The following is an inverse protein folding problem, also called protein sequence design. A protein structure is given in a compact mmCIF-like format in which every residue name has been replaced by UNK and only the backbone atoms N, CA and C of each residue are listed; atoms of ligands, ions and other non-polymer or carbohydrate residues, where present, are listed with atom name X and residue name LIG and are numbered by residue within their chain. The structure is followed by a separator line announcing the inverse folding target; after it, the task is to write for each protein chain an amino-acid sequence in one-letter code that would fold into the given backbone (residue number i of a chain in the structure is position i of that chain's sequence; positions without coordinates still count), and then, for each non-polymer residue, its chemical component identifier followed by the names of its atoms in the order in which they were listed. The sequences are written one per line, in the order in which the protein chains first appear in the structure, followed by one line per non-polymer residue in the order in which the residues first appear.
data_IF_919875589469
#
_entry.id   IF_919875589469
#
_cell.length_a   1.000
_cell.length_b   1.000
_cell.length_c   1.000
_cell.angle_alpha   90.00
_cell.angle_beta   90.00
_cell.angle_gamma   90.00
#
_symmetry.space_group_name_H-M   'P 1'
#
loop_
_entity.id
_entity.type
_entity.pdbx_description
1 polymer ?
#
# COMPACT_ATOMS: atom_id res chain seq x y z
N UNK A 1 27.29 -2.51 -22.43
CA UNK A 1 26.04 -2.15 -22.04
C UNK A 1 25.70 -3.59 -21.23
N UNK A 2 26.41 -4.26 -20.85
CA UNK A 2 25.62 -5.23 -20.10
C UNK A 2 25.74 -4.78 -18.82
N UNK A 3 27.20 -4.64 -18.55
CA UNK A 3 27.58 -4.89 -17.20
C UNK A 3 26.59 -3.55 -16.37
N UNK A 4 26.25 -2.16 -16.58
CA UNK A 4 25.05 -1.19 -15.82
C UNK A 4 23.97 -1.80 -15.98
N UNK A 5 23.51 -2.36 -16.42
CA UNK A 5 22.10 -3.21 -16.51
C UNK A 5 22.11 -4.46 -15.58
N UNK A 6 22.99 -5.16 -15.47
CA UNK A 6 23.43 -6.08 -14.27
C UNK A 6 23.76 -5.59 -13.14
N UNK A 7 24.51 -4.06 -12.81
CA UNK A 7 24.56 -3.38 -11.83
C UNK A 7 23.30 -3.09 -11.06
N UNK A 8 22.12 -2.59 -12.33
CA UNK A 8 20.90 -1.87 -11.16
C UNK A 8 19.96 -3.40 -10.77
N UNK A 9 20.33 -4.26 -11.51
CA UNK A 9 19.14 -5.43 -10.88
C UNK A 9 20.02 -6.44 -9.39
N UNK A 10 21.18 -6.07 -9.74
CA UNK A 10 21.99 -6.53 -8.05
C UNK A 10 21.61 -5.42 -6.97
N UNK A 11 21.27 -3.96 -7.67
CA UNK A 11 21.22 -3.13 -6.79
C UNK A 11 19.36 -3.47 -6.02
N UNK A 12 18.63 -3.49 -7.25
CA UNK A 12 17.36 -3.97 -6.72
C UNK A 12 17.04 -4.99 -6.08
N UNK A 13 17.63 -5.91 -6.45
CA UNK A 13 17.97 -7.30 -4.94
C UNK A 13 18.57 -7.03 -4.13
N UNK A 14 19.30 -6.68 -3.76
CA UNK A 14 19.96 -6.41 -2.59
C UNK A 14 18.92 -5.61 -1.33
N UNK A 15 18.16 -4.06 -2.27
CA UNK A 15 17.33 -3.40 -1.33
C UNK A 15 16.13 -4.09 -1.14
N UNK A 16 15.61 -4.74 -2.26
CA UNK A 16 14.16 -5.88 -2.08
C UNK A 16 14.86 -6.40 -0.57
N UNK A 17 15.87 -7.50 -0.58
CA UNK A 17 16.49 -8.16 0.60
C UNK A 17 16.50 -7.35 2.05
N UNK A 18 16.75 -6.17 1.62
CA UNK A 18 16.22 -4.92 2.96
C UNK A 18 15.86 -4.75 3.73
N UNK A 19 14.52 -5.03 2.53
CA UNK A 19 13.41 -4.77 3.06
C UNK A 19 12.44 -5.71 3.31
N UNK A 20 12.78 -6.86 2.91
CA UNK A 20 12.17 -8.22 3.10
C UNK A 20 12.25 -8.17 4.60
N UNK A 21 13.84 -7.96 5.12
CA UNK A 21 14.75 -8.06 6.65
C UNK A 21 13.75 -7.45 7.50
N UNK A 22 13.79 -5.80 6.95
CA UNK A 22 12.72 -5.23 7.95
C UNK A 22 11.33 -5.53 8.37
N UNK A 23 10.82 -6.54 7.30
CA UNK A 23 9.45 -6.90 7.27
C UNK A 23 9.51 -7.88 8.02
N UNK A 24 10.30 -8.66 8.27
CA UNK A 24 10.86 -9.91 8.96
C UNK A 24 10.85 -9.67 10.25
N UNK A 25 11.23 -8.52 10.89
CA UNK A 25 11.30 -8.40 12.15
C UNK A 25 10.01 -7.62 12.86
N UNK A 26 9.29 -6.99 12.03
CA UNK A 26 7.79 -7.01 12.19
C UNK A 26 6.72 -8.32 12.07
N UNK A 27 7.49 -9.20 12.41
CA UNK A 27 7.18 -10.48 12.05
C UNK A 27 6.23 -11.02 10.75
N UNK A 28 6.58 -10.15 9.63
CA UNK A 28 6.15 -10.64 8.76
C UNK A 28 6.89 -11.35 7.37
N UNK A 29 7.25 -12.25 6.88
CA UNK A 29 7.89 -13.52 6.44
C UNK A 29 7.55 -12.84 4.68
N UNK A 30 8.36 -12.53 3.95
CA UNK A 30 8.29 -12.93 2.15
C UNK A 30 9.71 -13.60 2.08
N UNK A 31 9.63 -14.33 1.06
CA UNK A 31 11.05 -14.67 0.73
C UNK A 31 11.23 -14.67 -0.96
N UNK A 32 12.27 -13.98 -1.36
CA UNK A 32 12.83 -14.11 -2.66
C UNK A 32 13.50 -15.43 -3.27
N UNK A 33 12.98 -16.11 -4.23
CA UNK A 33 13.45 -17.12 -4.61
C UNK A 33 13.45 -16.64 -6.34
N UNK A 34 14.50 -17.64 -6.52
CA UNK A 34 14.60 -17.89 -8.54
C UNK A 34 13.17 -17.99 -9.04
N UNK A 35 13.41 -17.43 -9.98
CA UNK A 35 11.53 -17.06 -11.14
C UNK A 35 12.39 -18.24 -11.57
N UNK A 36 11.03 -19.30 -11.94
CA UNK A 36 10.96 -20.63 -12.88
C UNK A 36 10.53 -19.56 -14.21
N UNK A 37 10.43 -18.78 -14.41
CA UNK A 37 10.01 -18.10 -15.89
C UNK A 37 11.05 -17.64 -16.06
N UNK A 38 11.54 -17.75 -17.70
CA UNK A 38 12.82 -16.64 -17.79
C UNK A 38 12.83 -15.71 -18.58
N UNK A 39 12.08 -15.20 -18.08
CA UNK A 39 11.51 -13.43 -18.42
C UNK A 39 11.53 -12.99 -16.91
N UNK A 40 11.66 -13.09 -15.54
CA UNK A 40 11.81 -12.71 -14.40
C UNK A 40 12.97 -13.32 -13.45
N UNK A 41 13.79 -12.76 -13.21
CA UNK A 41 15.14 -13.15 -12.15
C UNK A 41 14.50 -13.92 -11.23
N UNK A 42 13.10 -13.06 -10.62
CA UNK A 42 12.83 -13.80 -8.54
C UNK A 42 11.72 -13.27 -8.76
N UNK A 43 11.01 -14.29 -7.77
CA UNK A 43 10.12 -14.28 -6.79
C UNK A 43 10.10 -13.79 -6.16
N UNK A 44 8.65 -12.89 -5.61
CA UNK A 44 8.48 -12.40 -4.06
C UNK A 44 7.68 -13.17 -3.78
N UNK A 45 7.20 -13.90 -2.79
CA UNK A 45 6.60 -14.99 -2.55
C UNK A 45 6.20 -15.14 -0.70
N UNK A 46 4.99 -15.10 -0.68
CA UNK A 46 4.42 -15.21 0.84
C UNK A 46 4.54 -16.35 1.40
N UNK A 47 5.40 -16.91 1.98
CA UNK A 47 5.05 -18.98 2.46
C UNK A 47 4.01 -18.78 3.58
N UNK A 48 3.57 -17.90 3.53
CA UNK A 48 2.43 -18.10 5.05
C UNK A 48 1.17 -17.39 4.70
N UNK A 49 0.31 -18.37 4.55
CA UNK A 49 -1.02 -18.07 4.61
C UNK A 49 -2.22 -17.12 4.99
N UNK A 50 -1.47 -16.07 5.76
CA UNK A 50 -2.65 -15.56 6.84
C UNK A 50 -2.95 -14.15 6.50
N UNK A 51 -1.52 -13.24 5.43
CA UNK A 51 -1.61 -12.12 5.05
C UNK A 51 -0.88 -12.08 3.75
N UNK A 52 -1.89 -12.89 2.61
CA UNK A 52 -1.87 -12.97 1.45
C UNK A 52 -1.97 -11.77 0.65
N UNK A 53 -1.32 -10.61 0.10
CA UNK A 53 -0.65 -9.51 -0.24
C UNK A 53 -0.90 -9.94 -1.69
N UNK A 54 0.23 -10.25 -2.33
CA UNK A 54 0.00 -10.67 -3.86
C UNK A 54 0.00 -12.03 -4.49
N UNK A 55 -0.71 -12.36 -5.07
CA UNK A 55 -1.13 -13.16 -5.57
C UNK A 55 0.10 -14.00 -6.78
N UNK A 56 1.00 -12.91 -6.88
CA UNK A 56 2.23 -13.14 -8.06
C UNK A 56 3.08 -11.83 -7.50
N UNK A 57 3.70 -11.75 -7.46
CA UNK A 57 5.12 -10.93 -7.64
C UNK A 57 6.85 -11.24 -8.14
N UNK A 58 6.79 -10.86 -9.39
CA UNK A 58 7.85 -11.16 -9.88
C UNK A 58 8.62 -10.03 -10.43
N UNK A 59 10.12 -9.92 -9.92
CA UNK A 59 10.99 -8.81 -10.62
C UNK A 59 11.71 -8.85 -12.31
N UNK A 60 11.30 -8.02 -12.97
CA UNK A 60 12.01 -8.17 -14.35
C UNK A 60 13.46 -7.70 -14.01
N UNK A 61 14.45 -8.48 -15.62
CA UNK A 61 15.36 -8.20 -15.78
C UNK A 61 16.20 -6.90 -15.50
N UNK A 62 14.65 -5.81 -15.52
CA UNK A 62 15.31 -4.42 -15.90
C UNK A 62 15.49 -3.55 -14.70
N UNK A 63 14.93 -4.43 -13.30
CA UNK A 63 14.73 -3.92 -12.08
C UNK A 63 13.08 -3.82 -11.61
N UNK A 64 12.70 -3.73 -12.22
CA UNK A 64 11.22 -3.38 -12.34
C UNK A 64 10.23 -4.46 -11.73
N UNK A 65 8.88 -4.23 -11.01
CA UNK A 65 8.04 -5.37 -10.47
C UNK A 65 7.08 -5.62 -11.50
N UNK A 66 6.24 -6.51 -12.02
CA UNK A 66 5.16 -7.25 -12.01
C UNK A 66 4.68 -7.75 -10.70
N UNK A 67 3.43 -7.55 -10.42
CA UNK A 67 2.58 -7.85 -9.26
C UNK A 67 0.87 -7.94 -9.74
N UNK A 68 0.57 -8.72 -8.94
CA UNK A 68 -0.80 -9.18 -9.03
C UNK A 68 -1.35 -9.16 -7.67
N UNK A 69 -2.57 -8.62 -7.09
CA UNK A 69 -2.54 -8.85 -5.76
C UNK A 69 -3.72 -10.07 -5.77
N UNK A 70 -4.43 -9.97 -4.18
CA UNK A 70 -5.74 -10.56 -4.24
C UNK A 70 -7.27 -10.26 -4.33
N UNK A 71 -6.89 -8.94 -4.57
CA UNK A 71 -8.14 -7.56 -4.81
C UNK A 71 -8.42 -7.71 -6.66
N UNK A 72 -7.65 -8.61 -6.92
CA UNK A 72 -7.24 -8.38 -8.43
C UNK A 72 -6.46 -7.32 -9.43
N UNK A 73 -6.07 -6.39 -8.63
CA UNK A 73 -4.96 -5.65 -8.92
C UNK A 73 -3.72 -6.21 -9.62
N UNK A 74 -3.29 -5.27 -10.54
CA UNK A 74 -2.20 -5.66 -11.38
C UNK A 74 -1.65 -4.50 -11.88
N UNK A 75 0.23 -4.57 -11.78
CA UNK A 75 0.67 -3.32 -12.50
C UNK A 75 2.26 -4.02 -12.36
N UNK A 76 2.79 -2.81 -13.51
CA UNK A 76 4.37 -2.98 -13.53
C UNK A 76 4.67 -1.32 -12.35
N UNK A 77 6.00 -1.61 -11.43
CA UNK A 77 6.65 -1.13 -10.85
C UNK A 77 7.77 -0.95 -10.95
N UNK A 78 8.41 0.44 -10.26
CA UNK A 78 9.77 0.29 -9.70
C UNK A 78 9.75 0.10 -7.70
N UNK A 79 10.77 -0.05 -7.62
CA UNK A 79 11.22 -0.38 -6.02
C UNK A 79 10.70 0.76 -5.25
N UNK A 80 10.28 1.68 -5.57
CA UNK A 80 10.03 3.35 -4.62
C UNK A 80 8.75 2.85 -4.31
N UNK A 81 7.65 2.58 -5.53
CA UNK A 81 6.67 2.36 -5.01
C UNK A 81 6.36 0.76 -4.96
N UNK A 82 6.71 -0.37 -5.31
CA UNK A 82 6.54 -1.50 -4.51
C UNK A 82 7.12 -1.71 -2.79
N UNK A 83 7.52 -1.15 -2.77
CA UNK A 83 8.55 -0.96 -1.68
C UNK A 83 6.95 0.01 -0.28
N UNK A 84 6.39 1.01 -0.93
CA UNK A 84 4.86 1.31 -0.49
C UNK A 84 4.36 0.25 -0.39
N UNK A 85 3.75 -0.48 -1.61
CA UNK A 85 2.93 -1.29 -2.09
C UNK A 85 3.02 -2.14 -1.03
N UNK A 86 4.05 -2.98 -0.49
CA UNK A 86 4.15 -4.27 -0.21
C UNK A 86 3.79 -3.57 1.46
N UNK A 87 4.40 -2.63 2.02
CA UNK A 87 4.29 -2.22 3.54
C UNK A 87 2.64 -1.87 3.43
N UNK A 88 2.06 -0.82 3.07
CA UNK A 88 1.24 -0.69 3.11
C UNK A 88 -0.85 -1.82 2.90
N UNK A 89 -0.15 -2.35 1.70
CA UNK A 89 -1.13 -3.92 1.62
C UNK A 89 -0.77 -4.46 2.73
N UNK A 90 -0.25 -5.04 3.26
CA UNK A 90 0.60 -6.26 4.31
C UNK A 90 -0.38 -4.93 5.70
N UNK A 91 0.02 -4.02 5.61
CA UNK A 91 -0.61 -3.35 7.44
C UNK A 91 -2.20 -3.48 7.02
N UNK A 92 -2.88 -2.97 5.64
CA UNK A 92 -4.27 -3.05 5.61
C UNK A 92 -4.60 -4.40 5.53
N UNK A 93 -4.16 -5.39 5.42
CA UNK A 93 -4.48 -6.68 5.09
C UNK A 93 -4.97 -7.04 6.68
N UNK A 94 -4.03 -6.36 8.04
CA UNK A 94 -3.71 -7.00 9.42
C UNK A 94 -4.87 -5.42 9.70
N UNK A 95 -5.77 -5.11 9.12
CA UNK A 95 -6.42 -3.65 9.86
C UNK A 95 -7.72 -4.08 9.07
N UNK A 96 -8.03 -5.20 8.33
CA UNK A 96 -9.11 -5.73 7.72
C UNK A 96 -9.35 -6.85 8.02
N UNK A 97 -8.59 -7.41 8.80
CA UNK A 97 -8.58 -8.47 9.59
C UNK A 97 -8.99 -8.84 11.00
N UNK A 98 -8.71 -7.72 11.61
CA UNK A 98 -9.08 -7.09 12.82
C UNK A 98 -10.64 -6.54 12.82
N UNK A 99 -10.87 -6.11 11.81
CA UNK A 99 -12.30 -5.24 11.54
C UNK A 99 -13.25 -6.63 11.50
N UNK A 100 -12.86 -7.70 10.42
CA UNK A 100 -13.47 -8.76 10.80
C UNK A 100 -14.02 -9.43 11.56
N UNK A 101 -12.73 -9.63 12.57
CA UNK A 101 -12.37 -10.06 13.84
C UNK A 101 -13.71 -9.72 14.51
N UNK A 102 -13.71 -7.71 14.59
CA UNK A 102 -14.54 -7.50 15.62
C UNK A 102 -16.14 -7.28 15.10
N UNK A 103 -16.26 -7.21 13.91
CA UNK A 103 -17.62 -7.49 13.14
C UNK A 103 -18.09 -8.99 13.52
N UNK A 104 -17.37 -10.15 13.41
CA UNK A 104 -17.87 -11.18 13.62
C UNK A 104 -17.92 -11.67 15.48
N UNK A 105 -17.43 -11.01 16.11
CA UNK A 105 -17.90 -11.02 17.37
C UNK A 105 -19.04 -10.06 17.81
N UNK A 106 -19.34 -8.90 17.40
CA UNK A 106 -20.32 -7.96 17.77
C UNK A 106 -21.45 -8.75 16.93
N UNK A 107 -22.19 -9.85 15.84
CA UNK A 107 -22.17 -10.26 15.14
C UNK A 107 -22.96 -11.60 16.33
N UNK A 108 -22.00 -12.16 16.62
CA UNK A 108 -21.84 -12.98 18.25
C UNK A 108 -22.95 -12.73 19.20
N UNK A 109 -22.72 -11.66 19.65
CA UNK A 109 -22.90 -10.57 20.99
C UNK A 109 -25.07 -10.00 20.10
N UNK A 110 -25.19 -10.40 19.14
CA UNK A 110 -26.74 -10.05 18.78
C UNK A 110 -26.45 -7.94 18.44
N UNK A 111 -25.19 -8.31 18.23
CA UNK A 111 -24.94 -6.16 18.32
C UNK A 111 -24.92 -5.86 19.40
N UNK A 112 -25.34 -6.34 20.39
CA UNK A 112 -24.94 -5.90 21.94
C UNK A 112 -23.63 -5.30 22.10
N UNK A 113 -23.12 -4.46 22.94
CA UNK A 113 -22.22 -3.81 23.25
C UNK A 113 -21.12 -4.38 24.38
N UNK A 114 -20.83 -6.16 24.13
CA UNK A 114 -20.57 -6.52 24.95
C UNK A 114 -18.77 -6.84 24.86
N UNK A 115 -17.84 -6.54 25.38
CA UNK A 115 -17.01 -6.25 25.38
C UNK A 115 -15.87 -7.81 25.15
N UNK A 116 -15.04 -7.73 24.20
CA UNK A 116 -14.27 -8.76 23.80
C UNK A 116 -13.49 -9.19 24.89
N UNK A 117 -13.63 -10.97 25.04
CA UNK A 117 -13.47 -11.50 26.20
C UNK A 117 -11.63 -11.30 25.69
N UNK A 118 -10.62 -11.37 27.32
CA UNK A 118 -9.14 -10.82 26.84
C UNK A 118 -8.23 -12.29 25.78
N UNK A 119 -8.55 -13.30 25.87
CA UNK A 119 -7.40 -13.53 24.66
C UNK A 119 -8.27 -13.31 23.25
N UNK A 120 -9.14 -12.86 23.16
CA UNK A 120 -9.28 -12.54 21.39
C UNK A 120 -9.02 -10.47 21.54
N UNK A 121 -9.49 -10.22 22.57
CA UNK A 121 -8.69 -8.55 22.14
C UNK A 121 -7.39 -8.72 22.54
N UNK A 122 -6.44 -9.46 23.41
CA UNK A 122 -4.99 -9.73 23.03
C UNK A 122 -4.49 -9.69 21.77
N UNK A 123 -5.09 -10.60 20.84
CA UNK A 123 -4.88 -11.29 19.15
C UNK A 123 -5.27 -9.70 18.64
N UNK A 124 -6.31 -9.20 18.98
CA UNK A 124 -6.73 -8.11 17.92
C UNK A 124 -5.59 -6.61 18.35
N UNK A 125 -5.47 -6.49 19.80
CA UNK A 125 -4.50 -5.45 19.62
C UNK A 125 -3.04 -5.97 19.09
N UNK A 126 -2.64 -7.04 19.16
CA UNK A 126 -1.29 -7.45 18.57
C UNK A 126 -1.16 -7.36 17.14
N UNK A 127 -2.15 -7.39 16.36
CA UNK A 127 -2.63 -7.17 14.98
C UNK A 127 -2.10 -5.84 14.33
N UNK A 128 -3.31 -4.92 15.07
CA UNK A 128 -3.18 -3.17 15.29
C UNK A 128 -1.87 -2.39 15.42
N UNK A 129 -1.27 -3.27 16.70
CA UNK A 129 0.33 -2.62 16.91
C UNK A 129 1.17 -3.43 15.77
N UNK A 130 0.98 -4.33 14.69
CA UNK A 130 1.51 -5.11 13.74
C UNK A 130 1.61 -3.62 12.73
N UNK A 131 0.17 -3.47 12.46
CA UNK A 131 0.07 -2.87 11.05
C UNK A 131 0.52 -1.48 11.37
N UNK A 132 0.09 -0.94 12.61
CA UNK A 132 0.60 0.53 12.83
C UNK A 132 2.04 0.89 12.67
N UNK A 133 3.51 -0.47 13.34
CA UNK A 133 4.48 -0.97 13.14
C UNK A 133 4.99 -0.66 11.36
N UNK A 134 4.40 -1.66 10.85
CA UNK A 134 4.51 -1.82 9.54
C UNK A 134 4.50 -0.23 8.81
N UNK A 135 3.35 0.49 8.98
CA UNK A 135 3.44 1.84 8.21
C UNK A 135 3.81 2.86 8.96
N UNK A 136 4.69 2.55 9.98
CA UNK A 136 5.78 3.14 10.94
C UNK A 136 6.81 2.92 10.04
N UNK A 137 6.95 1.67 8.84
CA UNK A 137 8.15 1.71 8.35
C UNK A 137 8.32 2.29 6.75
N UNK A 138 7.07 3.18 6.55
CA UNK A 138 6.81 4.51 5.58
C UNK A 138 7.80 5.70 6.07
N UNK A 139 8.33 6.42 4.61
CA UNK A 139 8.68 7.79 4.96
C UNK A 139 8.12 8.32 4.98
N UNK A 140 8.21 9.72 5.63
CA UNK A 140 6.88 10.85 5.39
C UNK A 140 6.58 11.51 4.44
N UNK A 141 7.17 11.29 3.72
CA UNK A 141 7.32 12.04 1.77
C UNK A 141 6.97 10.46 0.75
N UNK A 142 6.67 9.69 1.66
CA UNK A 142 5.93 8.39 0.54
C UNK A 142 4.55 8.82 0.36
N UNK A 143 4.61 8.62 -1.14
CA UNK A 143 3.28 8.84 -1.26
C UNK A 143 1.83 7.79 -0.92
N UNK A 144 0.80 8.10 -0.70
CA UNK A 144 -0.07 6.96 -0.21
C UNK A 144 -0.76 6.57 -1.37
N UNK A 145 -0.96 4.99 -1.10
CA UNK A 145 -2.22 4.06 -1.84
C UNK A 145 -3.48 4.72 -2.03
N UNK A 146 -3.88 5.68 -3.07
CA UNK A 146 -5.25 6.14 -3.49
C UNK A 146 -6.36 5.03 -3.59
N UNK A 147 -7.80 5.32 -2.51
CA UNK A 147 -8.45 4.02 -3.50
C UNK A 147 -9.49 5.30 -5.08
N UNK A 148 -10.26 4.42 -5.52
CA UNK A 148 -10.92 4.61 -6.64
C UNK A 148 -11.96 6.19 -5.59
N UNK A 149 -11.98 6.20 -5.05
CA UNK A 149 -13.49 7.62 -4.79
C UNK A 149 -11.88 9.05 -4.32
N UNK A 150 -10.86 8.72 -3.92
CA UNK A 150 -9.34 9.45 -4.00
C UNK A 150 -9.32 9.98 -5.52
N UNK A 151 -9.01 9.02 -5.90
CA UNK A 151 -8.54 9.30 -7.41
C UNK A 151 -9.65 9.70 -8.30
N UNK A 152 -10.80 9.91 -8.26
CA UNK A 152 -11.69 10.49 -8.69
C UNK A 152 -11.75 11.78 -8.70
N UNK A 153 -11.92 12.49 -7.21
CA UNK A 153 -11.69 13.97 -6.62
C UNK A 153 -10.69 14.63 -7.13
N UNK A 154 -9.35 13.60 -7.03
CA UNK A 154 -7.97 14.38 -7.15
C UNK A 154 -7.33 14.79 -8.92
N UNK A 155 -8.25 13.64 -9.74
CA UNK A 155 -8.74 13.73 -10.65
C UNK A 155 -9.70 14.94 -11.81
N UNK A 156 -10.58 15.30 -10.77
CA UNK A 156 -11.66 16.09 -11.17
C UNK A 156 -11.21 17.55 -10.30
N UNK A 157 -10.07 17.70 -9.22
CA UNK A 157 -10.15 19.12 -9.18
C UNK A 157 -9.78 20.16 -10.20
N UNK A 158 -10.49 20.82 -10.07
CA UNK A 158 -9.92 22.20 -11.31
C UNK A 158 -9.25 22.97 -10.50
N UNK A 159 -8.95 24.14 -11.50
CA UNK A 159 -8.08 25.31 -11.00
C UNK A 159 -8.59 25.92 -10.53
N UNK A 160 -8.72 26.50 -9.25
CA UNK A 160 -9.39 27.51 -8.14
C UNK A 160 -10.60 26.92 -7.26
N UNK A 161 -10.58 25.59 -7.47
CA UNK A 161 -11.41 24.69 -6.74
C UNK A 161 -11.01 24.30 -5.48
N UNK A 162 -11.84 23.77 -4.90
CA UNK A 162 -11.93 23.39 -3.67
C UNK A 162 -12.39 21.68 -3.82
N UNK A 163 -11.55 21.19 -3.33
CA UNK A 163 -11.98 19.35 -3.18
C UNK A 163 -13.36 19.25 -2.41
N UNK A 164 -14.18 18.07 -3.11
CA UNK A 164 -15.51 17.82 -2.39
C UNK A 164 -15.94 16.70 -2.24
N UNK A 165 -16.33 16.14 -0.99
CA UNK A 165 -17.11 17.06 -0.41
C UNK A 165 -15.78 17.11 0.56
N UNK A 166 -16.11 18.44 1.64
CA UNK A 166 -15.79 19.26 2.27
C UNK A 166 -14.45 18.17 3.69
N UNK A 167 -15.14 16.98 3.88
CA UNK A 167 -14.93 15.99 5.01
C UNK A 167 -13.60 15.34 3.98
N UNK A 168 -13.77 15.08 2.91
CA UNK A 168 -12.63 14.69 2.06
C UNK A 168 -11.53 15.05 1.36
N UNK A 169 -11.63 16.52 1.47
CA UNK A 169 -10.25 17.71 1.22
C UNK A 169 -9.96 17.97 2.28
N UNK A 170 -10.72 17.48 3.43
CA UNK A 170 -9.60 17.72 4.42
C UNK A 170 -8.83 16.63 5.10
N UNK A 171 -9.43 15.35 4.85
CA UNK A 171 -8.71 14.14 4.43
C UNK A 171 -7.03 14.30 3.71
N UNK A 172 -7.84 14.32 2.93
CA UNK A 172 -6.89 14.66 1.30
C UNK A 172 -6.00 15.24 2.05
N UNK A 173 -5.86 16.40 2.07
CA UNK A 173 -4.98 17.58 2.72
C UNK A 173 -4.25 16.65 4.53
N UNK A 174 -4.77 16.52 5.41
CA UNK A 174 -4.02 15.72 6.06
C UNK A 174 -3.08 14.17 5.82
N UNK A 175 -3.79 13.66 4.85
CA UNK A 175 -2.29 12.80 3.88
C UNK A 175 -1.53 13.58 2.92
N UNK A 176 -1.76 14.89 3.26
CA UNK A 176 -0.14 15.36 2.41
C UNK A 176 -0.17 15.73 1.20
N UNK A 177 -1.95 15.18 0.60
CA UNK A 177 -1.49 14.91 -1.22
C UNK A 177 -2.26 16.20 -1.45
N UNK A 178 -2.97 17.00 -0.97
CA UNK A 178 -3.58 18.33 -1.25
C UNK A 178 -3.22 19.88 -0.59
N UNK A 179 -2.89 20.56 -0.94
CA UNK A 179 -2.20 21.59 -0.10
C UNK A 179 -3.59 22.85 -0.13
N UNK A 180 -3.90 23.66 0.66
CA UNK A 180 -4.75 24.84 0.47
C UNK A 180 -4.34 25.95 0.64
N UNK A 181 -4.51 26.62 -0.47
CA UNK A 181 -4.24 27.93 -1.01
C UNK A 181 -5.19 29.17 -0.44
N UNK A 182 -4.82 30.21 -0.20
CA UNK A 182 -5.11 31.48 -0.06
C UNK A 182 -5.35 32.39 -0.97
N UNK A 183 -5.91 32.76 -1.79
CA UNK A 183 -5.41 34.36 -2.72
C UNK A 183 -6.69 34.97 -1.83
N UNK A 184 -6.45 36.68 -2.22
CA UNK A 184 -7.06 37.94 -1.77
C UNK A 184 -8.55 37.53 -1.75
N UNK A 185 -8.95 36.83 -2.74
CA UNK A 185 -10.63 36.70 -2.50
C UNK A 185 -10.81 35.22 -3.21
N UNK A 186 -10.04 34.00 -2.90
CA UNK A 186 -10.18 32.44 -3.39
C UNK A 186 -10.05 31.53 -2.58
N UNK A 187 -10.38 30.62 -2.21
CA UNK A 187 -10.18 29.55 -1.74
C UNK A 187 -9.93 28.29 -2.57
N UNK A 188 -8.59 27.02 -2.78
CA UNK A 188 -8.48 26.38 -3.68
C UNK A 188 -7.71 25.77 -2.60
N UNK A 189 -7.50 23.91 -3.37
CA UNK A 189 -6.68 22.91 -3.23
C UNK A 189 -5.80 22.59 -4.32
N UNK A 190 -4.44 22.62 -4.29
CA UNK A 190 -3.84 22.06 -5.18
C UNK A 190 -3.02 20.71 -4.85
N UNK A 191 -2.77 19.91 -5.62
CA UNK A 191 -1.71 18.82 -5.65
C UNK A 191 -0.59 18.97 -5.19
N UNK A 192 -0.31 18.46 -4.18
CA UNK A 192 1.46 18.63 -3.80
C UNK A 192 2.55 17.66 -4.92
N UNK A 193 3.22 17.71 -4.45
CA UNK A 193 4.35 16.79 -5.25
C UNK A 193 4.14 14.89 -4.77
N UNK A 194 3.72 14.91 -3.52
CA UNK A 194 3.35 13.65 -3.01
C UNK A 194 1.64 13.57 -3.73
N UNK A 195 0.86 14.18 -3.90
CA UNK A 195 -0.30 13.56 -5.18
C UNK A 195 0.03 13.68 -6.25
N UNK A 196 0.70 14.07 -6.59
CA UNK A 196 1.28 13.74 -8.34
C UNK A 196 1.34 12.02 -8.31
N UNK A 197 2.26 12.06 -7.23
CA UNK A 197 3.22 10.66 -7.47
C UNK A 197 2.27 9.61 -6.84
N UNK A 198 1.19 9.67 -5.72
CA UNK A 198 0.25 9.23 -5.39
C UNK A 198 -1.22 9.03 -6.85
N UNK A 199 -0.94 9.96 -7.51
CA UNK A 199 -1.71 9.35 -8.69
C UNK A 199 -1.23 8.76 -9.67
N UNK A 200 0.00 8.88 -9.90
CA UNK A 200 1.23 8.13 -11.12
C UNK A 200 1.35 6.33 -10.64
N UNK A 201 1.58 5.85 -9.16
CA UNK A 201 0.87 4.97 -8.47
C UNK A 201 -0.22 4.45 -8.91
N UNK A 202 -1.57 5.51 -8.92
CA UNK A 202 -2.46 5.25 -9.08
C UNK A 202 -2.79 4.59 -10.65
N UNK A 203 -1.92 5.20 -11.46
CA UNK A 203 -1.46 5.10 -13.19
C UNK A 203 -1.39 3.64 -13.56
N UNK A 204 -0.42 3.15 -12.97
CA UNK A 204 0.29 1.93 -12.95
C UNK A 204 -0.42 0.36 -12.31
N UNK A 205 -1.95 1.19 -11.97
CA UNK A 205 -2.70 -0.37 -11.81
C UNK A 205 -3.92 -0.67 -13.00
N UNK A 206 -3.78 -1.64 -13.40
CA UNK A 206 -4.34 -2.25 -14.20
C UNK A 206 -5.64 -2.96 -12.91
N UNK A 207 -6.98 -2.72 -12.96
CA UNK A 207 -8.30 -3.61 -12.82
C UNK A 207 -8.43 -4.87 -13.59
N UNK A 208 -8.33 -5.74 -13.51
CA UNK A 208 -8.24 -6.78 -14.07
C UNK A 208 -10.20 -6.91 -14.14
N UNK A 209 -10.45 -6.57 -15.04
CA UNK A 209 -12.38 -6.67 -15.49
C UNK A 209 -12.56 -8.13 -15.28
N UNK A 210 -13.33 -8.72 -15.07
CA UNK A 210 -13.99 -9.78 -15.22
C UNK A 210 -15.98 -9.47 -15.78
#
# INVERSE_FOLDING_TARGET
MTDRKQLNIEKTLQSVRDLLDRLGREGVEFTLVDSECSDYVADIRNPNSKTYVFLECSIRPNGTFVWWDYDHHKGVCDFDEFRVRIITLTADRYFDRVKDMRKRWADLCDGTDTPMPDPLAAVVSDMENKANRLKALLEPDDPPLLDGRDIAILKELKSHDVAEPAEESQRLRELGVLERRYDIDQVFDVLTDKGEKALEFASHVERSGF
#
